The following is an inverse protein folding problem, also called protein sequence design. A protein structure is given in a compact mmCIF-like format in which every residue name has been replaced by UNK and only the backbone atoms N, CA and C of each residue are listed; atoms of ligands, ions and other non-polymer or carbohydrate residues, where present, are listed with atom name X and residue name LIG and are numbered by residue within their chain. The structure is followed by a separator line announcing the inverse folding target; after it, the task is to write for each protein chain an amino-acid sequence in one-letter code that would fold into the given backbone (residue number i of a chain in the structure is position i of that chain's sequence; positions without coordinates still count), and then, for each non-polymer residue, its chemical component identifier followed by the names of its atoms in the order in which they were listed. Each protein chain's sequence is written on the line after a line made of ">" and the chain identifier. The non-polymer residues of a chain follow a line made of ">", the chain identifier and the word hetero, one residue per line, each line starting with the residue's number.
data_IF_813861903732
#
_entry.id   IF_813861903732
#
_cell.length_a   1.000
_cell.length_b   1.000
_cell.length_c   1.000
_cell.angle_alpha   90.00
_cell.angle_beta   90.00
_cell.angle_gamma   90.00
#
_symmetry.space_group_name_H-M   'P 1'
#
loop_
_entity.id
_entity.type
_entity.pdbx_description
1 polymer ?
#
# COMPACT_ATOMS: atom_id res chain seq x y z
N UNK A 1 14.51 -1.04 8.73
CA UNK A 1 13.81 -2.29 8.16
C UNK A 1 12.65 -1.69 8.00
N UNK A 2 11.93 -2.36 6.80
CA UNK A 2 10.39 -2.03 6.01
C UNK A 2 9.87 -3.92 6.45
N UNK A 3 8.42 -3.63 6.91
CA UNK A 3 7.64 -4.95 6.89
C UNK A 3 6.06 -4.59 6.40
N UNK A 4 5.99 -5.64 5.51
CA UNK A 4 4.83 -5.51 4.96
C UNK A 4 3.89 -6.85 5.47
N UNK A 5 2.52 -6.51 5.94
CA UNK A 5 1.50 -7.36 6.34
C UNK A 5 0.42 -7.27 5.22
N UNK A 6 -0.05 -8.66 5.05
CA UNK A 6 -1.04 -8.72 3.98
C UNK A 6 -2.71 -9.36 5.10
N UNK A 7 -4.05 -9.13 4.23
CA UNK A 7 -5.03 -9.54 5.38
C UNK A 7 -5.83 -9.60 4.34
N UNK A 8 -6.90 -10.49 4.81
CA UNK A 8 -8.35 -10.32 4.54
C UNK A 8 -9.48 -8.91 5.49
N UNK A 9 -9.74 -8.67 4.42
CA UNK A 9 -10.93 -7.38 5.23
C UNK A 9 -12.50 -8.43 6.04
N UNK A 10 -12.54 -9.53 4.96
CA UNK A 10 -13.87 -10.03 5.45
C UNK A 10 -13.13 -10.75 6.84
N UNK A 11 -12.37 -11.37 6.87
CA UNK A 11 -11.25 -12.16 7.80
C UNK A 11 -11.14 -11.03 9.10
N UNK A 12 -10.59 -10.10 8.67
CA UNK A 12 -9.69 -9.20 9.82
C UNK A 12 -10.69 -8.66 10.63
N UNK A 13 -11.51 -8.39 9.80
CA UNK A 13 -12.89 -7.03 10.34
C UNK A 13 -13.64 -7.46 11.94
N UNK A 14 -13.65 -8.97 11.95
CA UNK A 14 -14.49 -9.52 13.07
C UNK A 14 -13.16 -9.81 13.79
N UNK A 15 -12.00 -9.70 13.82
CA UNK A 15 -10.79 -9.77 14.93
C UNK A 15 -11.18 -9.03 16.26
N UNK A 16 -10.84 -9.75 16.76
CA UNK A 16 -10.70 -8.85 18.80
C UNK A 16 -9.91 -7.40 18.57
N UNK A 17 -10.88 -6.28 18.98
CA UNK A 17 -9.97 -5.27 19.54
C UNK A 17 -10.67 -5.03 20.74
N UNK A 18 -10.18 -4.02 21.31
CA UNK A 18 -10.73 -3.21 22.69
C UNK A 18 -12.12 -2.68 22.49
N UNK A 19 -13.14 -2.88 22.83
CA UNK A 19 -14.71 -1.81 22.81
C UNK A 19 -14.38 -0.90 22.22
N UNK A 20 -13.25 0.00 23.13
CA UNK A 20 -12.78 1.46 23.18
C UNK A 20 -12.77 1.72 21.23
N UNK A 21 -11.70 0.98 20.90
CA UNK A 21 -11.04 1.21 19.53
C UNK A 21 -12.42 0.49 18.92
N UNK A 22 -13.10 0.14 18.72
CA UNK A 22 -14.60 -0.79 17.98
C UNK A 22 -15.80 0.77 18.17
N UNK A 23 -15.51 1.53 18.91
CA UNK A 23 -16.78 2.31 19.18
C UNK A 23 -16.15 3.92 18.00
N UNK A 24 -14.59 3.72 17.80
CA UNK A 24 -14.49 4.79 17.22
C UNK A 24 -14.51 4.41 15.55
N UNK A 25 -14.87 3.36 15.05
CA UNK A 25 -15.12 2.66 13.88
C UNK A 25 -15.94 3.40 13.44
N UNK A 26 -15.79 3.84 12.21
CA UNK A 26 -16.96 4.97 11.04
C UNK A 26 -17.82 3.75 10.86
N UNK A 27 -19.11 4.19 10.39
CA UNK A 27 -20.11 4.27 10.29
C UNK A 27 -19.84 3.66 8.66
N UNK A 28 -21.30 2.68 7.83
CA UNK A 28 -21.37 2.58 6.68
C UNK A 28 -20.49 1.40 6.32
N UNK A 29 -20.08 1.74 4.52
CA UNK A 29 -19.15 0.62 3.68
C UNK A 29 -17.36 1.07 4.34
N UNK A 30 -16.95 1.84 4.55
CA UNK A 30 -15.73 1.95 5.90
C UNK A 30 -15.08 1.41 7.05
N UNK A 31 -16.51 0.48 7.22
CA UNK A 31 -16.54 0.13 8.81
C UNK A 31 -15.48 -1.17 9.01
N UNK A 32 -15.76 -1.93 7.98
CA UNK A 32 -15.04 -3.38 7.60
C UNK A 32 -13.13 -3.24 7.73
N UNK A 33 -13.02 -2.67 6.83
CA UNK A 33 -11.46 -1.70 6.71
C UNK A 33 -10.98 -1.27 7.82
N UNK A 34 -11.88 -0.50 7.90
CA UNK A 34 -11.12 0.55 9.34
C UNK A 34 -10.94 -0.40 10.44
N UNK A 35 -11.80 -1.68 11.10
CA UNK A 35 -11.60 -2.26 11.73
C UNK A 35 -10.81 -3.68 11.20
N UNK A 36 -10.58 -3.71 10.35
CA UNK A 36 -9.59 -4.95 9.88
C UNK A 36 -8.28 -4.29 9.34
N UNK A 37 -7.95 -3.03 9.23
CA UNK A 37 -6.60 -2.10 9.48
C UNK A 37 -6.17 -2.19 10.98
N UNK A 38 -6.90 -2.21 11.97
CA UNK A 38 -6.74 -1.89 13.42
C UNK A 38 -6.45 -2.58 13.60
N UNK A 39 -7.08 -4.17 13.48
CA UNK A 39 -6.48 -6.20 14.10
C UNK A 39 -5.30 -6.57 13.27
N UNK A 40 -5.05 -5.98 11.87
CA UNK A 40 -4.08 -5.49 11.64
C UNK A 40 -2.87 -5.28 12.17
N UNK A 41 -2.76 -3.88 12.42
CA UNK A 41 -1.71 -2.98 12.98
C UNK A 41 -2.11 -3.78 14.90
N UNK A 42 -2.57 -4.05 15.10
CA UNK A 42 -2.72 -4.95 16.65
C UNK A 42 -1.88 -6.06 16.93
N UNK A 43 -1.95 -7.13 15.69
CA UNK A 43 -1.62 -8.56 15.30
C UNK A 43 0.05 -8.07 15.06
N UNK A 44 0.25 -6.81 14.73
CA UNK A 44 1.60 -6.58 13.68
C UNK A 44 2.28 -6.00 15.31
N UNK A 45 2.06 -5.30 16.35
CA UNK A 45 2.49 -4.70 17.17
C UNK A 45 1.78 -4.61 18.39
N UNK A 46 2.51 -5.34 19.52
CA UNK A 46 1.79 -5.69 20.77
C UNK A 46 2.60 -5.17 21.69
N UNK A 47 2.28 -4.10 22.66
CA UNK A 47 1.08 -3.46 22.00
C UNK A 47 1.10 -2.55 21.34
N UNK A 48 -0.22 -2.16 21.01
CA UNK A 48 -0.50 -1.22 20.41
C UNK A 48 -0.38 -0.01 20.21
N UNK A 49 0.55 0.90 19.74
CA UNK A 49 1.55 2.13 19.99
C UNK A 49 -0.14 3.09 20.04
N UNK A 50 -0.07 3.89 21.05
CA UNK A 50 -1.00 5.20 20.81
C UNK A 50 -1.05 5.88 19.29
N UNK A 51 -2.17 5.66 18.86
CA UNK A 51 -2.67 6.55 17.25
C UNK A 51 -3.69 7.87 17.58
N UNK A 52 -2.59 8.78 16.95
CA UNK A 52 -2.72 10.04 16.62
C UNK A 52 -3.56 10.27 15.10
N UNK A 53 -4.39 11.32 14.93
CA UNK A 53 -4.93 11.56 13.10
C UNK A 53 -4.08 12.68 13.08
N UNK A 54 -3.72 12.42 11.88
CA UNK A 54 -3.29 13.81 11.47
C UNK A 54 -4.00 14.73 10.01
N UNK A 55 -3.63 15.69 9.08
CA UNK A 55 -4.77 16.01 8.16
C UNK A 55 -5.66 14.92 7.65
N UNK A 56 -6.55 15.46 7.24
CA UNK A 56 -7.54 14.46 6.20
C UNK A 56 -7.57 12.81 7.20
N UNK A 57 -7.41 13.40 8.21
CA UNK A 57 -7.64 11.52 9.12
C UNK A 57 -6.72 10.44 8.64
N UNK A 58 -5.45 10.94 8.45
CA UNK A 58 -4.30 9.91 8.18
C UNK A 58 -3.57 9.46 9.56
N UNK A 59 -4.17 8.08 9.99
CA UNK A 59 -3.86 7.59 10.87
C UNK A 59 -2.42 7.55 11.44
N UNK A 60 -1.92 7.46 12.44
CA UNK A 60 0.15 7.77 12.45
C UNK A 60 -0.06 7.22 13.93
N UNK A 61 1.36 7.10 14.44
CA UNK A 61 1.53 6.70 16.11
C UNK A 61 1.68 8.06 16.33
N UNK A 62 1.04 8.27 17.89
CA UNK A 62 1.99 8.95 18.97
C UNK A 62 3.78 9.92 18.59
N UNK A 63 3.66 11.03 19.67
CA UNK A 63 4.96 11.39 19.18
C UNK A 63 5.42 10.24 20.31
N UNK A 64 6.91 10.27 19.75
CA UNK A 64 8.15 9.62 20.43
C UNK A 64 7.77 8.05 20.33
N UNK A 65 6.78 7.24 19.77
CA UNK A 65 6.96 6.11 18.83
C UNK A 65 8.10 6.32 17.55
N UNK A 66 9.22 5.31 17.41
CA UNK A 66 9.84 5.37 16.24
C UNK A 66 9.08 4.42 15.08
N UNK A 67 8.57 4.38 14.73
CA UNK A 67 7.84 3.81 13.75
C UNK A 67 6.84 4.36 12.98
N UNK A 68 6.68 4.09 11.56
CA UNK A 68 5.86 4.68 11.10
C UNK A 68 5.19 3.50 10.42
N UNK A 69 3.72 4.01 9.66
CA UNK A 69 3.22 2.72 8.92
C UNK A 69 1.94 3.50 8.31
N UNK A 70 1.25 2.53 7.06
CA UNK A 70 0.31 2.92 6.14
C UNK A 70 -0.47 1.75 5.72
N UNK A 71 -1.48 1.90 5.49
CA UNK A 71 -2.64 0.87 5.11
C UNK A 71 -3.21 1.18 3.96
N UNK A 72 -3.26 0.50 3.34
CA UNK A 72 -3.90 0.40 2.00
C UNK A 72 -4.85 -0.95 2.01
N UNK A 73 -6.47 -0.82 1.21
CA UNK A 73 -6.68 -2.43 1.09
C UNK A 73 -8.05 -1.58 -0.77
N UNK A 74 -8.08 -2.52 -1.09
CA UNK A 74 -9.04 -3.01 -2.41
C UNK A 74 -9.82 -4.16 -2.36
N UNK A 75 -10.84 -4.42 -2.51
CA UNK A 75 -11.43 -5.34 -2.73
C UNK A 75 -11.47 -5.97 -1.30
N UNK A 76 -11.34 -7.10 -0.91
CA UNK A 76 -11.12 -7.92 0.35
C UNK A 76 -9.96 -7.61 0.67
N UNK A 77 -8.66 -6.90 0.01
CA UNK A 77 -6.92 -7.07 0.39
C UNK A 77 -7.03 -5.98 1.58
N UNK A 78 -6.18 -5.95 2.21
CA UNK A 78 -5.78 -5.21 2.79
C UNK A 78 -4.47 -5.42 3.46
N UNK A 79 -3.43 -4.22 3.47
CA UNK A 79 -1.86 -4.46 3.35
C UNK A 79 -1.72 -3.27 4.32
N UNK A 80 -0.77 -3.68 5.11
CA UNK A 80 0.01 -2.62 6.45
C UNK A 80 1.69 -2.33 6.13
N UNK A 81 2.26 -1.64 5.94
CA UNK A 81 3.63 -1.45 5.53
C UNK A 81 4.24 -0.55 6.67
N UNK A 82 4.87 -0.79 7.57
CA UNK A 82 5.30 -0.78 8.68
C UNK A 82 7.03 -0.34 8.59
N UNK A 83 7.32 0.69 9.15
CA UNK A 83 8.93 1.22 8.92
C UNK A 83 9.51 1.78 10.54
N UNK A 84 10.50 1.71 10.47
CA UNK A 84 11.73 2.12 11.90
C UNK A 84 12.44 2.91 11.14
N UNK A 85 12.67 3.37 9.58
CA UNK A 85 13.25 4.04 8.78
C UNK A 85 12.87 5.65 9.04
N UNK A 86 11.34 5.36 8.67
CA UNK A 86 10.86 7.18 8.84
C UNK A 86 9.34 6.85 7.56
N UNK A 87 8.63 7.68 7.59
CA UNK A 87 7.74 7.74 6.55
C UNK A 87 7.29 7.22 5.90
N UNK A 88 6.09 6.40 5.34
CA UNK A 88 6.23 5.46 4.51
C UNK A 88 4.51 5.74 3.49
N UNK A 89 4.39 5.30 2.26
CA UNK A 89 2.95 5.27 1.89
C UNK A 89 2.85 3.68 1.32
N UNK A 90 1.66 3.14 1.06
CA UNK A 90 1.23 1.86 0.45
C UNK A 90 0.27 1.72 -0.01
N UNK A 91 0.03 1.71 -1.50
CA UNK A 91 -1.22 1.12 -1.90
C UNK A 91 -1.51 -0.17 -2.79
N UNK A 92 -2.86 -0.67 -2.82
CA UNK A 92 -2.72 -1.98 -3.10
C UNK A 92 -4.35 -1.79 -4.18
N UNK A 93 -3.83 -2.20 -5.29
CA UNK A 93 -5.11 -2.42 -5.86
C UNK A 93 -5.46 -3.92 -6.57
N UNK A 94 -6.91 -4.32 -6.78
CA UNK A 94 -6.97 -5.18 -7.52
C UNK A 94 -7.42 -5.09 -8.53
N UNK A 95 -6.65 -5.17 -9.77
CA UNK A 95 -7.06 -5.49 -10.96
C UNK A 95 -8.23 -5.69 -11.45
N UNK A 96 -9.17 -5.04 -12.14
CA UNK A 96 -10.87 -4.93 -12.32
C UNK A 96 -10.86 -4.14 -14.22
N UNK A 97 -11.69 -5.01 -14.77
CA UNK A 97 -12.37 -3.97 -15.93
C UNK A 97 -12.59 -2.20 -15.49
N UNK A 98 -11.93 -1.70 -16.21
CA UNK A 98 -12.62 -0.44 -16.20
C UNK A 98 -12.54 0.27 -17.68
N UNK A 99 -13.73 0.64 -17.83
CA UNK A 99 -13.63 1.14 -19.83
C UNK A 99 -12.81 2.64 -19.88
N UNK A 100 -12.92 3.55 -18.97
CA UNK A 100 -12.24 4.38 -19.03
C UNK A 100 -10.62 4.55 -18.74
N UNK A 101 -10.26 3.57 -18.35
CA UNK A 101 -8.44 3.46 -17.79
C UNK A 101 -7.73 4.15 -18.74
N UNK A 102 -7.97 4.00 -20.14
CA UNK A 102 -6.92 4.91 -21.14
C UNK A 102 -7.04 6.60 -21.14
N UNK A 103 -8.09 7.26 -21.01
CA UNK A 103 -8.65 8.45 -20.29
C UNK A 103 -7.79 9.02 -19.04
N UNK A 104 -7.56 8.32 -18.31
CA UNK A 104 -7.49 8.73 -17.12
C UNK A 104 -5.78 8.35 -17.09
N UNK A 105 -5.03 7.08 -17.66
CA UNK A 105 -3.61 7.37 -17.87
C UNK A 105 -3.17 8.87 -18.08
N UNK A 106 -4.34 9.15 -19.58
CA UNK A 106 -3.66 10.42 -20.25
C UNK A 106 -3.60 11.34 -19.05
N UNK A 107 -4.37 11.82 -18.28
CA UNK A 107 -5.00 12.81 -17.73
C UNK A 107 -3.66 12.92 -16.31
N UNK A 108 -2.94 11.69 -16.15
CA UNK A 108 -1.95 11.78 -14.73
C UNK A 108 -0.94 11.44 -14.80
N UNK A 109 -0.46 10.34 -15.97
CA UNK A 109 0.54 9.55 -16.24
C UNK A 109 1.29 10.31 -17.00
N UNK A 110 2.62 10.50 -16.66
CA UNK A 110 4.00 11.23 -17.57
C UNK A 110 4.50 10.22 -18.62
N UNK A 111 4.84 10.89 -19.67
CA UNK A 111 5.51 10.51 -21.01
C UNK A 111 6.37 9.26 -20.99
N UNK A 112 6.77 8.89 -19.86
CA UNK A 112 7.93 7.84 -19.67
C UNK A 112 6.86 6.81 -18.82
N UNK A 113 5.56 7.22 -18.00
CA UNK A 113 4.87 5.85 -17.58
C UNK A 113 3.78 5.66 -18.56
N UNK A 114 3.50 6.71 -20.20
CA UNK A 114 2.90 6.35 -21.12
C UNK A 114 3.68 5.18 -22.16
N UNK A 115 5.10 5.17 -22.08
CA UNK A 115 6.00 4.51 -22.70
C UNK A 115 6.15 3.43 -21.94
N UNK A 116 6.15 3.40 -20.78
CA UNK A 116 5.77 2.04 -19.84
C UNK A 116 4.69 0.98 -20.42
N UNK A 117 3.69 1.85 -20.09
CA UNK A 117 2.20 0.97 -20.38
C UNK A 117 2.04 0.77 -22.04
N UNK A 118 2.86 1.83 -22.71
CA UNK A 118 2.76 0.99 -24.42
C UNK A 118 3.79 0.33 -25.10
N UNK A 119 4.46 -0.35 -24.19
CA UNK A 119 5.77 -1.19 -24.35
C UNK A 119 4.96 -2.61 -24.35
N UNK A 120 4.01 -2.43 -23.33
CA UNK A 120 2.97 -3.96 -23.11
C UNK A 120 1.65 -4.28 -23.76
N UNK A 121 2.44 -5.72 -24.24
CA UNK A 121 1.52 -6.26 -24.96
C UNK A 121 -0.34 -5.85 -24.63
N UNK A 122 -1.22 -5.68 -26.08
CA UNK A 122 -2.26 -5.28 -25.43
C UNK A 122 -3.21 -5.31 -24.30
N UNK A 123 -3.46 -6.58 -24.24
CA UNK A 123 -3.77 -7.78 -23.25
C UNK A 123 -3.25 -7.56 -21.85
N UNK A 124 -2.22 -6.90 -21.57
CA UNK A 124 -0.91 -6.75 -20.36
C UNK A 124 -1.58 -5.15 -20.08
N UNK A 125 -1.91 -4.23 -20.63
CA UNK A 125 -1.56 -3.24 -20.99
C UNK A 125 -2.63 -2.31 -19.71
N UNK A 126 -3.93 -2.97 -19.77
CA UNK A 126 -4.51 -2.61 -18.32
C UNK A 126 -3.75 -2.99 -16.53
N UNK A 127 -3.32 -4.35 -16.89
CA UNK A 127 -2.49 -4.29 -15.83
C UNK A 127 -1.50 -3.45 -15.59
N UNK A 128 -0.83 -3.21 -16.39
CA UNK A 128 0.28 -2.10 -16.64
C UNK A 128 -0.11 -0.72 -15.79
N UNK A 129 -1.06 -0.13 -16.11
CA UNK A 129 -2.43 1.03 -16.28
C UNK A 129 -2.43 0.73 -14.12
N UNK A 130 -2.75 0.08 -13.84
CA UNK A 130 -3.16 -0.67 -12.50
C UNK A 130 -1.75 -0.70 -11.65
N UNK A 131 -0.71 -0.96 -11.85
CA UNK A 131 0.96 -0.56 -11.66
C UNK A 131 1.38 0.63 -11.58
N UNK A 132 0.94 1.72 -12.36
CA UNK A 132 1.45 2.51 -12.80
C UNK A 132 0.54 3.53 -11.60
N UNK A 133 -0.97 3.30 -11.78
CA UNK A 133 -1.59 4.40 -11.19
C UNK A 133 -1.45 4.08 -9.77
N UNK A 134 -1.03 2.69 -8.84
CA UNK A 134 -1.00 2.26 -7.38
C UNK A 134 0.24 2.95 -7.19
N UNK A 135 1.15 2.99 -7.91
CA UNK A 135 2.64 3.65 -7.82
C UNK A 135 2.24 5.48 -7.45
N UNK A 136 1.77 5.75 -8.15
CA UNK A 136 1.10 6.96 -7.94
C UNK A 136 0.35 7.74 -6.81
N UNK A 137 -0.59 6.82 -6.23
CA UNK A 137 -1.25 6.51 -5.08
C UNK A 137 -0.57 6.31 -3.85
N UNK A 138 0.13 5.68 -4.17
CA UNK A 138 1.55 5.39 -3.12
C UNK A 138 2.23 6.46 -2.82
N UNK A 139 2.33 7.13 -3.35
CA UNK A 139 3.15 8.65 -3.45
C UNK A 139 2.58 9.64 -2.87
N UNK A 140 1.02 9.63 -3.42
CA UNK A 140 0.16 10.71 -3.01
C UNK A 140 -0.41 10.50 -1.44
N UNK A 141 0.06 9.30 -0.84
CA UNK A 141 -0.37 9.12 0.49
C UNK A 141 0.78 9.30 1.52
N UNK A 142 1.79 9.39 0.92
CA UNK A 142 2.89 10.37 1.55
C UNK A 142 2.47 12.22 1.73
N UNK A 143 2.69 12.73 3.30
CA UNK A 143 2.80 13.99 3.05
C UNK A 143 3.67 14.55 2.29
N UNK A 144 3.28 15.81 1.66
CA UNK A 144 4.21 16.99 0.70
C UNK A 144 5.82 17.02 1.85
N UNK A 145 5.87 17.36 3.18
CA UNK A 145 7.34 17.08 4.23
C UNK A 145 7.41 15.65 4.10
N UNK A 146 6.95 14.47 4.15
CA UNK A 146 7.56 13.26 3.87
C UNK A 146 7.93 12.92 2.29
N UNK A 147 7.41 13.70 1.35
CA UNK A 147 8.14 13.15 0.48
C UNK A 147 9.06 14.16 0.22
N UNK A 148 9.30 15.49 0.59
CA UNK A 148 10.30 16.07 0.56
C UNK A 148 11.55 15.12 1.32
N UNK A 149 11.46 14.80 2.93
CA UNK A 149 12.58 13.90 3.41
C UNK A 149 13.17 12.80 2.65
N UNK A 150 11.71 11.96 1.99
CA UNK A 150 12.12 10.69 1.35
C UNK A 150 12.64 11.22 0.58
N UNK A 151 12.87 12.23 -0.26
CA UNK A 151 13.07 12.75 -1.85
C UNK A 151 15.34 13.03 -1.35
N UNK A 152 15.05 13.56 -0.72
CA UNK A 152 16.82 13.88 0.49
C UNK A 152 17.00 12.67 0.33
N UNK A 153 16.69 11.49 0.90
CA UNK A 153 17.20 10.09 1.44
C UNK A 153 17.42 9.28 0.25
N UNK A 154 15.90 9.19 -1.02
CA UNK A 154 16.28 8.55 -1.95
C UNK A 154 14.88 7.32 -1.30
N UNK A 155 14.65 7.30 -0.31
CA UNK A 155 13.15 6.52 0.22
C UNK A 155 12.04 6.51 0.10
N UNK A 156 11.72 6.16 -1.37
CA UNK A 156 10.89 6.30 -1.59
C UNK A 156 9.93 4.59 -1.49
N UNK A 157 9.55 4.24 -0.45
CA UNK A 157 9.06 3.12 -0.03
C UNK A 157 7.56 3.27 -0.64
N UNK A 158 7.35 2.88 -1.55
CA UNK A 158 5.83 2.74 -2.30
C UNK A 158 5.48 1.54 -2.37
N UNK A 159 5.10 0.29 -1.20
CA UNK A 159 4.75 -0.63 -1.67
C UNK A 159 2.98 -1.23 -2.69
N UNK A 160 3.61 -1.28 -3.88
CA UNK A 160 2.17 -1.40 -5.36
C UNK A 160 2.38 -2.97 -5.44
N UNK A 161 0.47 -3.29 -4.82
CA UNK A 161 0.32 -4.31 -4.94
C UNK A 161 -0.83 -4.48 -6.02
N UNK A 162 -0.63 -5.27 -6.98
CA UNK A 162 -1.55 -5.78 -8.28
C UNK A 162 -1.58 -7.37 -8.15
N UNK A 163 -3.22 -7.59 -8.13
CA UNK A 163 -3.22 -8.86 -8.13
C UNK A 163 -4.00 -9.75 -7.20
N UNK A 164 -4.72 -10.67 -7.33
CA UNK A 164 -4.81 -12.07 -6.00
C UNK A 164 -3.57 -12.60 -5.29
N UNK A 165 -4.05 -12.78 -3.89
CA UNK A 165 -2.55 -12.97 -3.35
C UNK A 165 -2.93 -14.83 -3.75
N UNK A 166 -1.44 -15.06 -4.22
CA UNK A 166 -1.40 -16.46 -4.21
C UNK A 166 0.15 -16.32 -4.07
N UNK A 167 0.74 -16.05 -2.68
CA UNK A 167 1.98 -16.58 -2.16
C UNK A 167 2.63 -15.38 -2.42
N UNK A 168 3.09 -14.40 -1.74
CA UNK A 168 4.20 -13.43 -2.71
C UNK A 168 5.54 -13.48 -1.90
N UNK A 169 6.53 -14.09 -2.53
CA UNK A 169 8.15 -13.56 -2.03
C UNK A 169 8.26 -12.08 -2.11
N UNK A 170 8.84 -11.18 -1.52
CA UNK A 170 9.22 -9.96 -2.20
C UNK A 170 10.56 -10.18 -2.35
N UNK A 171 10.62 -9.39 -3.36
CA UNK A 171 12.27 -8.97 -4.05
C UNK A 171 12.47 -7.71 -4.68
N UNK A 172 13.53 -6.97 -4.58
CA UNK A 172 13.71 -5.86 -4.85
C UNK A 172 13.86 -6.13 -5.89
N UNK A 173 12.99 -5.20 -6.87
CA UNK A 173 13.28 -5.42 -8.39
C UNK A 173 14.15 -4.34 -8.73
N UNK A 174 15.01 -4.58 -9.58
CA UNK A 174 15.98 -2.77 -9.86
C UNK A 174 15.36 -1.72 -10.88
N UNK A 175 14.41 -1.37 -10.17
CA UNK A 175 13.37 -0.15 -11.17
C UNK A 175 14.48 1.22 -11.45
N UNK A 176 14.14 2.38 -12.05
CA UNK A 176 15.02 3.46 -11.86
C UNK A 176 14.37 4.46 -10.58
N UNK A 177 13.69 3.66 -9.51
CA UNK A 177 13.49 4.00 -8.51
C UNK A 177 14.14 2.83 -7.50
N UNK A 178 15.18 3.15 -6.78
CA UNK A 178 16.21 1.66 -5.87
C UNK A 178 15.47 1.59 -4.76
N UNK A 179 14.37 1.85 -4.14
CA UNK A 179 13.68 1.82 -2.85
C UNK A 179 11.94 1.54 -3.14
N UNK A 180 11.20 1.15 -3.77
CA UNK A 180 10.07 0.55 -4.62
C UNK A 180 10.10 -0.86 -4.46
N UNK A 181 9.36 -1.35 -3.37
CA UNK A 181 8.76 -2.85 -3.10
C UNK A 181 7.83 -3.04 -4.15
N UNK A 182 8.42 -3.40 -5.08
CA UNK A 182 6.97 -4.45 -6.16
C UNK A 182 6.58 -6.01 -5.57
N UNK A 183 5.57 -5.95 -5.58
CA UNK A 183 5.03 -7.51 -5.46
C UNK A 183 3.84 -7.52 -6.55
N UNK A 184 4.42 -7.87 -7.72
CA UNK A 184 3.21 -8.36 -8.58
C UNK A 184 3.23 -9.92 -8.68
N UNK A 185 1.68 -9.78 -8.83
CA UNK A 185 1.30 -11.37 -8.91
C UNK A 185 1.86 -11.70 -10.11
N UNK A 186 3.48 -12.18 -9.84
CA UNK A 186 4.07 -13.18 -11.30
C UNK A 186 3.35 -14.72 -11.30
N UNK A 187 3.18 -15.50 -12.62
CA UNK A 187 3.51 -17.01 -12.36
C UNK A 187 3.93 -17.39 -11.58
N UNK A 188 3.56 -18.74 -11.54
CA UNK A 188 4.21 -20.01 -10.69
C UNK A 188 6.01 -19.99 -11.50
N UNK A 189 6.53 -19.33 -10.48
CA UNK A 189 8.63 -19.55 -10.28
C UNK A 189 9.27 -18.83 -10.06
N UNK A 190 9.43 -19.30 -8.75
CA UNK A 190 10.92 -18.61 -8.17
C UNK A 190 10.58 -17.51 -7.15
N UNK A 191 11.69 -17.98 -5.96
CA UNK A 191 11.47 -17.66 -4.32
C UNK A 191 12.58 -16.73 -4.37
N UNK A 192 12.38 -15.73 -3.70
CA UNK A 192 13.72 -14.97 -3.59
C UNK A 192 13.71 -14.41 -1.49
N UNK A 193 14.78 -14.52 -1.07
CA UNK A 193 14.97 -14.30 0.09
C UNK A 193 15.51 -13.04 0.21
N UNK A 194 15.11 -12.00 1.11
CA UNK A 194 16.58 -10.80 1.22
C UNK A 194 16.39 -10.76 2.42
N UNK A 195 18.16 -10.55 2.25
CA UNK A 195 19.13 -10.19 3.57
C UNK A 195 18.91 -9.15 4.08
#
# INVERSE_FOLDING_TARGET
>A
MYQVVLGKVSTLSAGQLPDALIAQAPQGVRRASWLAGRVLLSRALSPLPEMVYGEQGKPAFSAGTPLWFNLSHSGDTIALLLSDEGEVGCDIEVIRPRDNWRSLANAVFSLGEHAEMEAERPERQLAAFWRIWTRKEAIRKTTRRQRLANRQRGQHVALCLVGQPVSARYAQSGSLYPHTVYADAADDNKSVMTH
#
